data_IF_328044066664
#
_entry.id   IF_328044066664
#
_cell.length_a   1.000
_cell.length_b   1.000
_cell.length_c   1.000
_cell.angle_alpha   90.00
_cell.angle_beta   90.00
_cell.angle_gamma   90.00
#
_symmetry.space_group_name_H-M   'P 1'
#
loop_
_entity.id
_entity.type
_entity.pdbx_description
1 polymer ?
#
# COMPACT_ATOMS: atom_id res chain seq x y z
N UNK A 1 -16.50 -7.72 -10.56
CA UNK A 1 -15.38 -6.96 -10.37
C UNK A 1 -15.42 -7.03 -9.28
N UNK A 2 -14.35 -7.53 -8.46
CA UNK A 2 -14.80 -7.34 -6.91
C UNK A 2 -13.44 -6.37 -6.02
N UNK A 3 -14.09 -5.40 -5.21
CA UNK A 3 -13.02 -4.47 -4.49
C UNK A 3 -12.77 -4.75 -3.03
N UNK A 4 -11.95 -4.50 -2.43
CA UNK A 4 -11.91 -4.45 -0.85
C UNK A 4 -12.94 -3.76 -0.63
N UNK A 5 -13.04 -4.28 1.07
CA UNK A 5 -13.88 -3.15 1.83
C UNK A 5 -13.31 -1.40 1.70
N UNK A 6 -13.62 -0.72 2.08
CA UNK A 6 -13.03 0.47 1.99
C UNK A 6 -13.19 1.11 3.45
N UNK A 7 -13.45 0.30 4.44
CA UNK A 7 -13.44 0.07 5.43
C UNK A 7 -11.82 -1.21 5.88
N UNK A 8 -11.71 -1.32 5.36
CA UNK A 8 -10.40 -2.46 5.55
C UNK A 8 -9.57 -1.98 6.32
N UNK A 9 -8.51 -2.39 7.53
CA UNK A 9 -7.72 -2.62 8.53
C UNK A 9 -6.18 -1.98 7.50
N UNK A 10 -5.92 -0.69 7.55
CA UNK A 10 -4.39 -1.00 7.82
C UNK A 10 -4.11 0.15 8.81
N UNK A 11 -3.39 -0.99 9.23
CA UNK A 11 -3.28 -1.03 10.69
C UNK A 11 -1.68 0.50 10.60
N UNK A 12 -1.75 1.23 11.48
CA UNK A 12 -0.80 2.25 11.45
C UNK A 12 0.28 1.66 11.46
N UNK A 13 1.04 0.74 12.68
CA UNK A 13 2.04 -0.08 12.80
C UNK A 13 2.12 -0.58 11.28
N UNK A 14 1.52 -0.69 10.39
CA UNK A 14 2.16 -1.38 9.12
C UNK A 14 2.34 -0.43 7.98
N UNK A 15 2.07 1.21 8.35
CA UNK A 15 2.59 2.04 7.37
C UNK A 15 3.53 2.27 8.25
N UNK A 16 4.01 3.12 9.87
CA UNK A 16 4.84 3.57 10.56
C UNK A 16 6.29 3.08 10.75
N UNK A 17 5.95 1.55 10.99
CA UNK A 17 7.04 0.58 11.32
C UNK A 17 6.88 -0.63 10.76
N UNK A 18 6.74 -0.76 9.33
CA UNK A 18 7.13 -1.34 8.06
C UNK A 18 7.13 -0.93 6.62
N UNK A 19 6.35 0.04 6.37
CA UNK A 19 6.21 0.36 4.99
C UNK A 19 7.32 1.61 5.07
N UNK A 20 7.51 2.40 6.00
CA UNK A 20 8.12 3.75 6.54
C UNK A 20 9.07 3.92 7.35
N UNK A 21 9.57 2.67 7.12
CA UNK A 21 11.14 2.24 8.04
C UNK A 21 12.21 1.54 6.99
N UNK A 22 13.45 1.51 7.28
CA UNK A 22 14.05 0.89 6.54
C UNK A 22 14.48 -0.61 6.93
N UNK A 23 14.05 -1.46 6.60
CA UNK A 23 13.99 -2.60 6.68
C UNK A 23 15.53 -3.27 6.10
N UNK A 24 16.58 -4.07 6.49
CA UNK A 24 17.53 -5.51 5.62
C UNK A 24 16.77 -5.98 4.70
N UNK A 25 15.68 -6.38 4.79
CA UNK A 25 15.30 -6.83 3.64
C UNK A 25 13.93 -6.72 3.30
N UNK A 26 13.69 -6.88 1.87
CA UNK A 26 12.30 -6.44 0.99
C UNK A 26 12.02 -4.49 1.61
N UNK A 27 12.99 -3.67 1.32
CA UNK A 27 12.96 -2.56 1.34
C UNK A 27 11.78 -1.59 1.12
N UNK A 28 11.00 -1.50 1.31
CA UNK A 28 9.78 -0.78 0.79
C UNK A 28 9.73 0.68 1.46
N UNK A 29 10.71 0.99 2.24
CA UNK A 29 11.04 2.60 2.26
C UNK A 29 11.62 3.63 1.57
N UNK A 30 12.65 2.93 0.88
CA UNK A 30 13.70 3.25 -0.21
C UNK A 30 12.69 3.58 -1.81
N UNK A 31 11.92 2.98 -2.17
CA UNK A 31 10.43 2.78 -3.17
C UNK A 31 9.51 3.91 -2.66
N UNK A 32 9.16 3.81 -1.49
CA UNK A 32 7.69 4.83 -1.34
C UNK A 32 8.47 6.15 -1.10
N UNK A 33 10.16 6.61 -0.59
CA UNK A 33 10.96 7.65 -0.49
C UNK A 33 11.00 8.53 -2.19
N UNK A 34 11.21 7.74 -3.26
CA UNK A 34 11.12 8.08 -4.30
C UNK A 34 9.46 8.83 -4.54
N UNK A 35 8.61 8.24 -4.37
CA UNK A 35 6.98 8.96 -4.28
C UNK A 35 7.04 10.20 -3.55
N UNK A 36 8.18 10.36 -2.29
CA UNK A 36 8.12 11.28 -1.41
C UNK A 36 7.02 11.11 -0.16
N UNK A 37 6.85 9.66 -0.19
CA UNK A 37 6.53 9.21 1.56
C UNK A 37 7.57 9.28 2.16
N UNK A 38 7.52 9.75 3.51
CA UNK A 38 7.47 9.49 4.58
C UNK A 38 7.29 9.24 5.47
N UNK A 39 8.04 9.07 6.99
CA UNK A 39 7.32 9.02 8.39
C UNK A 39 6.22 9.94 8.89
N UNK A 40 7.08 11.60 8.20
CA UNK A 40 6.27 12.34 8.78
C UNK A 40 4.95 12.88 7.80
N UNK A 41 4.51 11.94 6.79
CA UNK A 41 3.71 12.21 6.29
C UNK A 41 2.58 11.08 5.88
N UNK A 42 3.06 9.76 7.18
CA UNK A 42 2.51 8.49 6.84
C UNK A 42 0.74 8.22 6.42
N UNK A 43 -0.01 9.60 7.11
CA UNK A 43 -1.19 9.62 6.96
C UNK A 43 -1.62 9.84 5.34
N UNK A 44 -0.76 10.56 4.68
CA UNK A 44 -1.26 10.83 3.41
C UNK A 44 -0.67 9.54 2.13
N UNK A 45 0.47 9.00 2.66
CA UNK A 45 0.23 7.29 2.05
C UNK A 45 -1.36 6.91 2.35
N UNK A 46 -1.86 6.75 3.63
CA UNK A 46 -2.73 5.85 3.95
C UNK A 46 -3.94 6.43 3.37
N UNK A 47 -4.30 7.89 3.17
CA UNK A 47 -5.15 8.32 1.95
C UNK A 47 -4.91 8.11 0.47
N UNK A 48 -3.75 8.16 0.13
CA UNK A 48 -3.52 7.03 -1.05
C UNK A 48 -3.67 6.52 -1.45
N UNK A 49 -3.49 5.28 -0.46
CA UNK A 49 -3.69 3.72 -0.49
C UNK A 49 -5.53 4.12 -0.69
N UNK A 50 -6.43 4.13 0.56
CA UNK A 50 -7.38 4.19 0.13
C UNK A 50 -8.29 4.53 -1.15
N UNK A 51 -7.80 5.87 -1.58
CA UNK A 51 -8.34 6.71 -2.90
C UNK A 51 -8.22 6.09 -4.04
N UNK A 52 -6.64 5.57 -3.91
CA UNK A 52 -6.36 5.48 -5.50
C UNK A 52 -6.31 3.82 -5.31
N UNK A 53 -6.02 2.85 -4.56
CA UNK A 53 -5.53 1.82 -4.49
C UNK A 53 -6.78 0.60 -4.11
N UNK A 54 -7.53 1.21 -3.00
CA UNK A 54 -8.59 0.33 -2.40
C UNK A 54 -9.80 0.24 -3.12
N UNK A 55 -9.88 1.05 -4.09
CA UNK A 55 -10.59 1.37 -4.87
C UNK A 55 -11.05 0.74 -6.33
N UNK A 56 -9.50 0.15 -6.71
CA UNK A 56 -9.10 -0.88 -7.66
C UNK A 56 -9.61 -2.25 -7.67
N UNK A 57 -9.65 -3.04 -8.60
CA UNK A 57 -9.99 -4.90 -8.35
C UNK A 57 -9.13 -5.57 -8.08
N UNK A 58 -9.72 -6.16 -7.08
CA UNK A 58 -9.35 -7.03 -5.88
C UNK A 58 -8.53 -8.74 -6.63
N UNK A 59 -7.59 -9.27 -6.91
CA UNK A 59 -7.72 -9.95 -7.87
C UNK A 59 -6.79 -11.32 -6.66
N UNK A 60 -8.10 -12.32 -6.48
CA UNK A 60 -7.56 -13.55 -5.98
C UNK A 60 -6.18 -14.03 -6.04
N UNK A 61 -5.30 -13.89 -5.17
CA UNK A 61 -4.11 -15.28 -5.49
C UNK A 61 -3.93 -16.46 -4.72
N UNK A 62 -2.97 -16.76 -3.44
CA UNK A 62 -3.28 -17.89 -2.69
C UNK A 62 -3.99 -17.80 -1.98
N UNK A 63 -4.67 -19.08 -1.62
CA UNK A 63 -5.60 -19.42 -0.41
C UNK A 63 -4.64 -19.65 0.69
N UNK A 64 -4.71 -19.44 1.93
CA UNK A 64 -3.99 -19.92 2.68
C UNK A 64 -4.31 -20.22 3.72
N UNK A 65 -3.84 -20.99 4.82
CA UNK A 65 -4.27 -21.26 6.48
C UNK A 65 -5.02 -20.03 6.67
N UNK A 66 -4.96 -18.78 6.40
CA UNK A 66 -5.75 -17.44 7.29
C UNK A 66 -6.70 -17.15 6.45
N UNK A 67 -7.26 -17.72 5.28
CA UNK A 67 -7.95 -17.30 3.66
C UNK A 67 -7.08 -16.84 2.53
N UNK A 68 -8.39 -16.23 1.87
CA UNK A 68 -7.77 -15.83 0.36
C UNK A 68 -7.08 -14.66 0.66
N UNK A 69 -6.12 -14.80 -0.12
CA UNK A 69 -4.98 -13.23 -0.39
C UNK A 69 -5.64 -12.80 -1.72
N UNK A 70 -5.43 -11.33 -1.32
CA UNK A 70 -5.87 -10.48 -2.86
C UNK A 70 -4.54 -9.75 -3.04
N UNK A 71 -4.63 -9.70 -4.72
CA UNK A 71 -3.78 -8.58 -5.01
C UNK A 71 -4.45 -7.54 -5.66
N UNK A 72 -4.07 -6.55 -5.38
CA UNK A 72 -4.37 -4.98 -5.80
C UNK A 72 -2.96 -3.93 -6.55
N UNK A 73 -2.94 -4.23 -7.91
CA UNK A 73 -2.22 -3.80 -8.61
C UNK A 73 -2.32 -2.23 -9.29
N UNK A 74 -2.21 -1.39 -8.73
CA UNK A 74 -2.52 0.29 -9.19
C UNK A 74 -1.20 0.99 -9.41
N UNK A 75 -1.47 2.28 -10.35
CA UNK A 75 -0.98 3.17 -10.14
C UNK A 75 -1.23 4.13 -8.91
N UNK A 76 0.16 4.98 -8.26
CA UNK A 76 -0.11 5.96 -7.05
C UNK A 76 0.33 6.77 -7.48
N UNK A 77 -0.62 7.80 -7.28
CA UNK A 77 0.18 9.27 -7.51
C UNK A 77 0.45 9.83 -6.32
N UNK A 78 1.68 10.52 -5.99
CA UNK A 78 1.72 10.41 -4.62
C UNK A 78 2.44 12.26 -4.86
N UNK A 79 2.57 12.36 -3.61
CA UNK A 79 2.52 13.62 -3.11
C UNK A 79 3.77 14.63 -3.73
N UNK A 80 4.52 14.47 -4.01
CA UNK A 80 5.87 14.66 -4.81
C UNK A 80 5.57 15.14 -6.38
N UNK A 81 4.26 14.83 -7.06
CA UNK A 81 4.08 14.84 -8.45
C UNK A 81 4.55 13.57 -8.78
N UNK A 82 5.12 12.44 -8.47
CA UNK A 82 5.76 11.12 -9.04
C UNK A 82 4.38 9.90 -9.31
N UNK A 83 4.68 9.42 -10.51
CA UNK A 83 3.21 7.78 -10.32
C UNK A 83 4.13 6.99 -10.04
N UNK A 84 4.24 6.23 -9.26
CA UNK A 84 4.50 4.85 -9.09
C UNK A 84 4.02 3.83 -9.15
N UNK A 85 3.99 2.63 -9.95
CA UNK A 85 3.59 1.48 -10.06
C UNK A 85 3.81 0.69 -8.22
N UNK A 86 2.44 -0.23 -7.72
CA UNK A 86 2.28 -0.86 -6.93
C UNK A 86 1.46 -1.33 -6.66
N UNK A 87 1.91 -2.93 -5.95
CA UNK A 87 0.85 -4.26 -5.75
C UNK A 87 1.33 -4.66 -4.67
N UNK A 88 -0.23 -4.42 -3.99
CA UNK A 88 -0.75 -4.86 -2.19
C UNK A 88 -1.35 -6.07 -2.37
N UNK A 89 -0.92 -7.02 -1.30
CA UNK A 89 -1.07 -8.24 -1.31
C UNK A 89 -1.76 -8.53 0.22
#
# INVERSE_FOLDING_TARGET
>A
MATLDPNAVIARAKLTEYLLVQLAQDDKLQFLAQAGYTIENWQQLERDLREQILALEAIPTAQTRYGQKYAITGALHSPNGMTIRVKTI
#
